data_IF_060524598709
#
_entry.id   IF_060524598709
#
_cell.length_a   1.000
_cell.length_b   1.000
_cell.length_c   1.000
_cell.angle_alpha   90.00
_cell.angle_beta   90.00
_cell.angle_gamma   90.00
#
_symmetry.space_group_name_H-M   'P 1'
#
loop_
_entity.id
_entity.type
_entity.pdbx_description
1 polymer ?
#
# COMPACT_ATOMS: atom_id res chain seq x y z
N UNK A 1 -18.02 -14.76 -42.51
CA UNK A 1 -18.81 -13.64 -41.64
C UNK A 1 -18.21 -13.25 -40.08
N UNK A 2 -17.96 -12.80 -39.88
CA UNK A 2 -18.01 -11.97 -38.84
C UNK A 2 -19.08 -13.26 -37.69
N UNK A 3 -18.55 -13.72 -36.39
CA UNK A 3 -19.82 -14.17 -35.43
C UNK A 3 -20.51 -12.82 -35.07
N UNK A 4 -22.11 -13.24 -35.15
CA UNK A 4 -22.72 -12.16 -34.64
C UNK A 4 -22.60 -12.17 -33.52
N UNK A 5 -22.73 -10.94 -32.77
CA UNK A 5 -22.47 -10.49 -31.37
C UNK A 5 -23.59 -10.11 -30.72
N UNK A 6 -23.95 -11.53 -29.68
CA UNK A 6 -24.59 -11.58 -29.03
C UNK A 6 -25.56 -9.90 -28.12
N UNK A 7 -26.76 -9.78 -28.42
CA UNK A 7 -27.52 -8.45 -27.86
C UNK A 7 -26.79 -8.40 -25.73
N UNK A 8 -26.03 -7.77 -25.74
CA UNK A 8 -25.79 -7.34 -24.37
C UNK A 8 -24.16 -7.87 -24.12
N UNK A 9 -23.40 -8.86 -24.94
CA UNK A 9 -22.45 -9.10 -25.06
C UNK A 9 -21.56 -7.74 -24.22
N UNK A 10 -21.40 -6.91 -25.29
CA UNK A 10 -20.55 -5.40 -24.99
C UNK A 10 -20.83 -4.98 -23.34
N UNK A 11 -22.13 -5.31 -22.90
CA UNK A 11 -22.23 -4.80 -21.39
C UNK A 11 -21.39 -5.74 -20.27
N UNK A 12 -21.61 -6.97 -20.70
CA UNK A 12 -20.89 -7.98 -19.83
C UNK A 12 -19.70 -8.37 -20.00
N UNK A 13 -19.19 -7.87 -20.99
CA UNK A 13 -17.82 -7.65 -21.56
C UNK A 13 -16.97 -6.44 -20.18
N UNK A 14 -17.60 -5.57 -20.67
CA UNK A 14 -17.34 -4.34 -19.61
C UNK A 14 -17.56 -4.73 -18.60
N UNK A 15 -18.67 -5.19 -17.81
CA UNK A 15 -18.42 -5.72 -16.87
C UNK A 15 -17.54 -6.53 -16.10
N UNK A 16 -17.31 -7.60 -16.66
CA UNK A 16 -16.34 -8.20 -16.45
C UNK A 16 -14.52 -7.86 -16.47
N UNK A 17 -14.66 -7.09 -17.61
CA UNK A 17 -13.23 -6.61 -17.39
C UNK A 17 -12.87 -5.32 -16.51
N UNK A 18 -13.66 -4.89 -15.94
CA UNK A 18 -13.63 -4.50 -14.68
C UNK A 18 -13.52 -4.53 -13.38
N UNK A 19 -14.11 -6.02 -13.24
CA UNK A 19 -14.08 -6.87 -12.40
C UNK A 19 -12.33 -7.80 -11.85
N UNK A 20 -12.27 -7.55 -13.49
CA UNK A 20 -10.80 -8.06 -13.75
C UNK A 20 -9.46 -7.12 -13.11
N UNK A 21 -9.81 -5.77 -13.19
CA UNK A 21 -9.13 -4.67 -13.29
C UNK A 21 -9.00 -4.24 -11.97
N UNK A 22 -10.08 -4.35 -10.91
CA UNK A 22 -10.35 -3.92 -9.78
C UNK A 22 -10.00 -4.82 -8.53
N UNK A 23 -10.07 -5.97 -8.93
CA UNK A 23 -9.33 -7.66 -8.32
C UNK A 23 -7.81 -7.66 -8.51
N UNK A 24 -7.92 -7.12 -9.55
CA UNK A 24 -6.01 -7.18 -10.06
C UNK A 24 -5.27 -5.64 -8.74
N UNK A 25 -5.85 -4.79 -8.98
CA UNK A 25 -5.38 -3.71 -8.19
C UNK A 25 -5.68 -3.78 -6.49
N UNK A 26 -6.22 -4.49 -6.31
CA UNK A 26 -6.92 -5.27 -5.09
C UNK A 26 -5.84 -5.82 -4.42
N UNK A 27 -5.41 -6.89 -5.49
CA UNK A 27 -4.04 -8.13 -5.20
C UNK A 27 -2.64 -7.26 -5.11
N UNK A 28 -2.58 -6.29 -5.59
CA UNK A 28 -1.35 -5.48 -5.84
C UNK A 28 -1.09 -4.74 -5.00
N UNK A 29 -2.16 -4.03 -4.39
CA UNK A 29 -2.37 -3.28 -3.20
C UNK A 29 -1.98 -4.32 -1.95
N UNK A 30 -2.56 -5.44 -1.89
CA UNK A 30 -2.34 -5.95 -0.57
C UNK A 30 -0.40 -6.71 -0.61
N UNK A 31 -0.41 -7.25 -1.85
CA UNK A 31 0.67 -7.84 -1.94
C UNK A 31 2.02 -6.92 -1.27
N UNK A 32 1.97 -5.31 -1.82
CA UNK A 32 2.43 -4.51 -1.62
C UNK A 32 2.83 -3.66 -0.06
N UNK A 33 1.44 -4.25 0.11
CA UNK A 33 1.57 -3.72 1.95
C UNK A 33 2.08 -4.88 2.75
N UNK A 34 1.95 -5.90 2.37
CA UNK A 34 3.30 -6.83 3.13
C UNK A 34 4.67 -6.60 2.58
N UNK A 35 5.03 -6.64 1.38
CA UNK A 35 6.12 -6.18 1.40
C UNK A 35 6.69 -4.98 2.22
N UNK A 36 5.95 -3.77 2.36
CA UNK A 36 6.20 -2.68 3.04
C UNK A 36 6.16 -2.91 5.00
N UNK A 37 5.38 -3.75 5.30
CA UNK A 37 5.59 -5.01 6.82
C UNK A 37 6.39 -6.07 6.93
N UNK A 38 6.79 -6.49 5.79
CA UNK A 38 8.14 -7.21 5.82
C UNK A 38 9.27 -6.27 5.98
N UNK A 39 9.42 -5.12 5.06
CA UNK A 39 10.54 -4.50 5.61
C UNK A 39 10.75 -3.91 6.95
N UNK A 40 9.36 -3.33 7.47
CA UNK A 40 9.50 -3.29 8.74
C UNK A 40 10.36 -4.16 9.64
N UNK A 41 9.42 -5.29 9.80
CA UNK A 41 10.16 -6.78 10.38
C UNK A 41 11.51 -7.22 10.69
N UNK A 42 12.02 -6.68 9.20
CA UNK A 42 13.45 -7.04 9.07
C UNK A 42 14.11 -5.85 10.00
N UNK A 43 13.62 -4.66 9.56
CA UNK A 43 14.45 -3.46 10.15
C UNK A 43 14.46 -3.79 11.85
N UNK A 44 13.12 -3.99 12.50
CA UNK A 44 13.02 -4.56 13.79
C UNK A 44 14.07 -5.24 14.44
N UNK A 45 13.96 -6.25 13.52
CA UNK A 45 14.80 -7.42 14.03
C UNK A 45 16.46 -7.26 13.72
N UNK A 46 16.77 -6.39 13.06
CA UNK A 46 18.27 -5.81 12.71
C UNK A 46 18.46 -4.92 14.29
N UNK A 47 17.64 -4.34 14.62
CA UNK A 47 17.83 -3.25 15.58
C UNK A 47 17.77 -3.83 17.09
N UNK A 48 16.94 -4.77 17.10
CA UNK A 48 16.76 -5.82 18.52
C UNK A 48 18.18 -6.46 18.41
N UNK A 49 19.10 -7.02 17.35
CA UNK A 49 20.25 -7.53 17.45
C UNK A 49 21.26 -6.82 17.67
N UNK A 50 21.40 -5.69 17.08
CA UNK A 50 22.08 -4.66 17.16
C UNK A 50 22.64 -4.33 19.18
N UNK A 51 21.21 -4.03 19.67
CA UNK A 51 21.13 -3.47 21.36
C UNK A 51 21.29 -4.73 22.11
N UNK A 52 20.89 -5.83 21.43
CA UNK A 52 21.22 -7.64 22.31
C UNK A 52 23.04 -8.06 22.16
N UNK A 53 23.30 -7.88 21.26
CA UNK A 53 24.44 -8.83 20.61
C UNK A 53 25.50 -7.44 19.63
N UNK A 54 25.50 -6.34 19.62
CA UNK A 54 26.50 -5.44 19.60
C UNK A 54 26.69 -5.66 17.54
N UNK A 55 25.86 -5.47 16.92
CA UNK A 55 25.89 -6.07 15.44
C UNK A 55 26.45 -4.77 15.22
N UNK A 56 27.27 -4.88 14.41
CA UNK A 56 28.09 -3.61 13.36
C UNK A 56 27.85 -4.05 11.89
N UNK A 57 28.12 -2.48 11.20
CA UNK A 57 27.46 -1.95 10.21
C UNK A 57 27.97 -3.33 9.16
N UNK A 58 28.83 -4.01 9.08
CA UNK A 58 29.25 -5.22 8.45
C UNK A 58 28.59 -6.54 8.58
N UNK A 59 27.70 -6.46 9.84
CA UNK A 59 26.81 -7.56 10.01
C UNK A 59 25.82 -7.73 8.58
N UNK A 60 25.39 -6.34 8.41
CA UNK A 60 23.79 -6.05 7.52
C UNK A 60 24.82 -6.91 6.15
N UNK A 61 25.91 -6.01 5.58
CA UNK A 61 26.16 -6.99 4.52
C UNK A 61 26.66 -7.81 4.11
N UNK A 62 26.78 -8.50 5.62
CA UNK A 62 27.33 -10.56 5.63
C UNK A 62 25.35 -10.53 5.41
N UNK A 63 24.33 -10.36 5.99
CA UNK A 63 23.14 -10.71 6.03
C UNK A 63 22.58 -10.41 4.82
N UNK A 64 22.84 -9.28 4.25
CA UNK A 64 21.83 -9.05 2.98
C UNK A 64 22.66 -10.02 1.76
N UNK A 65 24.20 -10.30 1.85
CA UNK A 65 24.65 -11.28 0.79
C UNK A 65 23.73 -12.73 0.97
N UNK A 66 23.97 -13.22 2.51
CA UNK A 66 23.14 -14.55 2.58
C UNK A 66 21.15 -14.34 1.94
N UNK A 67 20.42 -13.59 2.63
CA UNK A 67 19.71 -13.50 1.73
C UNK A 67 19.33 -13.54 0.34
N UNK A 68 20.18 -12.57 0.11
CA UNK A 68 20.27 -12.81 -1.74
C UNK A 68 20.54 -13.81 -2.06
N UNK A 69 21.71 -14.22 -2.01
CA UNK A 69 21.73 -15.74 -2.23
C UNK A 69 20.62 -17.08 -2.16
N UNK A 70 20.06 -16.90 -0.49
CA UNK A 70 18.72 -17.67 -0.63
C UNK A 70 17.22 -17.19 -1.09
N UNK A 71 17.09 -16.10 -1.51
CA UNK A 71 16.21 -15.85 -2.36
C UNK A 71 16.50 -14.61 -3.60
N UNK A 72 16.90 -15.39 -4.23
CA UNK A 72 17.53 -14.94 -5.80
C UNK A 72 16.79 -14.15 -7.09
N UNK A 73 15.44 -14.37 -6.52
CA UNK A 73 13.71 -14.00 -7.18
C UNK A 73 13.39 -12.32 -6.58
N UNK A 74 13.82 -12.40 -5.57
CA UNK A 74 13.42 -11.28 -4.69
C UNK A 74 14.30 -9.94 -4.50
N UNK A 75 13.49 -9.09 -4.91
CA UNK A 75 14.58 -7.55 -5.34
C UNK A 75 14.17 -6.58 -3.31
N UNK A 76 15.05 -5.99 -3.82
CA UNK A 76 15.09 -5.14 -2.14
C UNK A 76 15.64 -5.59 -1.14
N UNK A 77 16.73 -6.92 -1.36
CA UNK A 77 17.75 -7.11 -0.11
C UNK A 77 19.24 -6.68 -0.03
N UNK A 78 19.34 -5.70 -0.61
CA UNK A 78 20.45 -4.93 -1.09
C UNK A 78 21.26 -4.27 0.55
N UNK A 79 22.63 -4.22 0.79
CA UNK A 79 22.52 -3.79 1.81
C UNK A 79 22.20 -2.31 2.21
N UNK A 80 22.18 -1.45 1.16
CA UNK A 80 21.51 -0.11 1.27
C UNK A 80 20.04 0.63 1.81
N UNK A 81 19.44 -0.77 0.88
CA UNK A 81 17.54 -1.18 1.33
C UNK A 81 17.69 -1.53 2.75
N UNK A 82 18.41 -2.63 3.53
CA UNK A 82 18.42 -3.15 4.51
C UNK A 82 18.63 -1.83 5.80
N UNK A 83 19.58 -0.96 5.64
CA UNK A 83 19.64 0.56 6.12
C UNK A 83 18.38 1.04 5.80
N UNK A 84 17.85 0.63 5.46
CA UNK A 84 16.52 2.00 5.03
C UNK A 84 15.49 1.02 6.06
N UNK A 85 15.40 -0.05 5.45
CA UNK A 85 14.52 -0.88 6.47
C UNK A 85 14.81 -0.67 7.99
N UNK A 86 16.16 -0.46 8.72
CA UNK A 86 16.43 -0.31 9.66
C UNK A 86 15.73 1.09 10.40
N UNK A 87 16.63 1.89 9.35
CA UNK A 87 15.87 3.52 9.38
C UNK A 87 14.37 3.48 9.46
N UNK A 88 13.57 2.80 9.08
CA UNK A 88 11.84 2.68 8.85
C UNK A 88 11.40 2.01 10.22
N UNK A 89 12.11 1.24 10.42
CA UNK A 89 11.97 0.36 12.08
C UNK A 89 12.06 1.41 12.94
N UNK A 90 13.24 1.88 13.09
CA UNK A 90 13.70 2.98 14.30
C UNK A 90 12.78 3.94 14.22
N UNK A 91 12.23 4.59 12.77
CA UNK A 91 11.26 5.85 12.74
C UNK A 91 9.92 5.34 13.62
N UNK A 92 9.36 4.25 13.47
CA UNK A 92 8.02 3.31 14.00
C UNK A 92 8.51 2.50 15.39
N UNK A 93 8.81 2.73 16.26
CA UNK A 93 9.90 2.04 17.06
C UNK A 93 8.66 0.81 18.06
N UNK A 94 7.50 1.26 18.08
CA UNK A 94 6.35 0.46 18.28
C UNK A 94 6.49 -1.34 18.35
N UNK A 95 6.45 -2.65 19.33
CA UNK A 95 6.21 -3.25 18.97
C UNK A 95 5.21 -3.68 18.57
N UNK A 96 4.35 -4.45 17.47
CA UNK A 96 3.15 -4.66 17.25
C UNK A 96 2.52 -3.47 16.45
N UNK A 97 2.68 -2.39 16.54
CA UNK A 97 2.36 -1.11 15.64
C UNK A 97 2.94 -0.93 14.76
N UNK A 98 2.98 -1.81 13.16
CA UNK A 98 3.37 -1.34 12.27
C UNK A 98 2.58 -0.12 11.64
N UNK A 99 2.75 0.96 11.30
CA UNK A 99 2.50 2.18 10.85
C UNK A 99 1.11 1.77 9.49
N UNK A 100 0.06 1.66 9.87
CA UNK A 100 -1.17 1.14 8.46
C UNK A 100 -0.64 2.38 7.46
N UNK A 101 -0.69 3.08 7.68
CA UNK A 101 -1.03 4.53 6.50
C UNK A 101 0.38 4.59 5.71
N UNK A 102 1.35 4.49 6.30
CA UNK A 102 2.99 3.85 5.68
C UNK A 102 2.68 2.57 5.11
N UNK A 103 2.50 1.97 5.66
CA UNK A 103 2.11 0.41 5.07
C UNK A 103 1.62 0.53 3.87
N UNK A 104 0.36 1.22 3.48
CA UNK A 104 -0.07 1.21 2.42
C UNK A 104 0.27 2.08 1.41
N UNK A 105 1.72 2.55 1.32
CA UNK A 105 2.72 3.14 0.70
C UNK A 105 3.73 2.45 -0.60
N UNK A 106 3.97 2.67 -1.38
CA UNK A 106 5.08 2.23 -2.18
C UNK A 106 6.21 2.51 -1.73
N UNK A 107 7.14 1.34 -1.20
CA UNK A 107 8.46 1.66 -0.80
C UNK A 107 9.53 3.04 -1.46
N UNK A 108 9.08 3.61 -2.39
CA UNK A 108 9.60 4.49 -2.83
C UNK A 108 9.22 6.11 -1.61
N UNK A 109 8.00 6.01 -1.49
CA UNK A 109 7.18 6.76 -0.70
C UNK A 109 7.57 6.69 0.48
N UNK A 110 7.61 5.67 1.44
CA UNK A 110 8.47 5.62 2.59
C UNK A 110 9.81 5.83 2.45
N UNK A 111 10.99 5.84 1.45
CA UNK A 111 12.03 6.41 1.76
C UNK A 111 11.96 7.72 1.47
N UNK A 112 11.22 8.53 0.58
CA UNK A 112 10.55 9.70 0.14
C UNK A 112 10.61 10.55 2.07
N UNK A 113 9.88 9.95 3.01
CA UNK A 113 8.98 10.49 4.16
C UNK A 113 10.24 10.31 5.21
N UNK A 114 11.34 8.87 5.13
CA UNK A 114 12.47 9.01 5.94
C UNK A 114 13.80 9.91 5.43
N UNK A 115 13.80 10.15 4.47
CA UNK A 115 14.96 11.57 3.55
C UNK A 115 14.56 12.79 3.45
N UNK A 116 13.51 12.92 4.34
CA UNK A 116 12.90 14.47 4.02
C UNK A 116 12.38 14.75 5.05
N UNK A 117 12.01 13.92 6.49
CA UNK A 117 11.63 14.26 7.78
C UNK A 117 11.80 13.65 8.53
N UNK A 118 11.95 14.09 9.55
CA UNK A 118 13.06 14.49 10.71
C UNK A 118 12.05 13.83 11.95
N UNK A 119 10.99 14.32 11.88
CA UNK A 119 9.84 13.88 13.13
C UNK A 119 8.93 13.11 12.50
N UNK A 120 8.26 11.88 13.29
CA UNK A 120 7.40 11.17 13.02
C UNK A 120 6.12 11.31 12.69
N UNK A 121 5.76 12.68 13.29
CA UNK A 121 3.91 13.09 13.52
C UNK A 121 3.92 13.53 12.06
N UNK A 122 4.98 14.25 11.44
CA UNK A 122 5.28 14.79 10.21
C UNK A 122 4.94 13.16 9.42
N UNK A 123 5.95 12.67 9.33
CA UNK A 123 6.10 11.65 8.71
C UNK A 123 5.07 10.81 8.68
N UNK A 124 3.54 10.55 9.22
CA UNK A 124 2.55 10.15 9.72
C UNK A 124 1.49 10.84 8.92
N UNK A 125 1.75 12.55 9.42
CA UNK A 125 0.38 13.11 8.46
C UNK A 125 0.83 13.32 7.00
N UNK A 126 1.63 13.47 6.71
CA UNK A 126 2.15 13.49 4.98
C UNK A 126 1.77 11.97 4.44
N UNK A 127 2.21 11.28 5.35
CA UNK A 127 1.84 9.59 4.56
C UNK A 127 0.10 9.32 4.68
N UNK A 128 -0.90 9.66 5.69
CA UNK A 128 -2.12 10.64 5.75
C UNK A 128 -2.49 10.71 3.97
N UNK A 129 -2.11 12.20 3.82
CA UNK A 129 -2.32 13.08 3.01
C UNK A 129 -2.53 11.88 1.57
N UNK A 130 -0.97 11.65 1.45
CA UNK A 130 -0.64 10.82 0.52
C UNK A 130 -1.73 9.75 0.05
N UNK A 131 -1.65 8.80 0.88
CA UNK A 131 -3.13 7.87 0.59
C UNK A 131 -4.85 8.28 0.59
N UNK A 132 -4.99 9.59 0.84
CA UNK A 132 -6.19 10.14 1.17
C UNK A 132 -6.05 10.60 -0.45
N UNK A 133 -5.69 11.37 -0.59
CA UNK A 133 -5.50 12.16 -2.20
C UNK A 133 -5.12 11.89 -3.45
N UNK A 134 -4.02 10.12 -2.91
CA UNK A 134 -3.95 9.63 -4.30
C UNK A 134 -2.28 10.03 -4.32
N UNK A 135 -1.62 10.52 -3.78
CA UNK A 135 -0.39 11.67 -4.35
C UNK A 135 0.80 10.58 -4.89
N UNK A 136 1.06 11.44 -6.18
CA UNK A 136 2.21 10.62 -6.39
C UNK A 136 3.54 10.31 -5.71
N UNK A 137 4.68 10.08 -5.82
CA UNK A 137 5.72 10.14 -5.28
C UNK A 137 6.45 11.49 -5.36
N UNK A 138 6.60 12.17 -6.88
CA UNK A 138 6.37 13.74 -6.92
C UNK A 138 5.69 14.33 -6.70
N UNK A 139 4.21 14.20 -6.59
CA UNK A 139 3.64 14.61 -5.59
C UNK A 139 3.68 15.16 -3.99
N UNK A 140 3.75 13.86 -3.87
CA UNK A 140 5.09 13.75 -2.04
C UNK A 140 5.91 15.12 -2.26
N UNK A 141 6.66 14.69 -2.75
CA UNK A 141 8.28 15.09 -2.69
C UNK A 141 7.71 16.85 -2.48
N UNK A 142 6.88 17.61 -3.44
CA UNK A 142 6.78 18.80 -3.80
C UNK A 142 5.91 19.14 -2.72
N UNK A 143 5.01 18.72 -1.84
CA UNK A 143 4.39 18.87 -1.24
C UNK A 143 4.89 19.68 0.74
N UNK A 144 6.10 17.93 0.68
CA UNK A 144 7.27 18.52 1.82
C UNK A 144 8.07 19.36 1.79
N UNK A 145 8.59 19.77 0.35
CA UNK A 145 9.52 20.81 -0.09
C UNK A 145 8.67 22.15 -0.11
N UNK A 146 7.67 22.22 -0.14
CA UNK A 146 6.63 23.28 0.11
C UNK A 146 6.08 23.48 1.27
N UNK A 147 6.65 22.67 2.29
CA UNK A 147 6.00 22.77 3.79
C UNK A 147 4.52 22.78 3.94
N UNK A 148 3.95 21.81 3.00
CA UNK A 148 2.48 21.84 3.33
C UNK A 148 1.71 21.86 4.83
N UNK A 149 2.74 21.41 5.17
CA UNK A 149 1.59 21.08 6.85
C UNK A 149 2.07 22.33 7.55
N UNK A 150 2.82 23.32 7.18
CA UNK A 150 2.62 24.29 7.95
C UNK A 150 1.88 25.36 7.30
N UNK A 151 1.22 25.24 6.20
CA UNK A 151 0.17 25.77 5.61
C UNK A 151 -1.18 25.42 5.87
N UNK A 152 -1.46 23.36 6.17
CA UNK A 152 -2.70 23.61 6.73
C UNK A 152 -2.00 22.18 7.63
N UNK A 153 -1.99 22.80 8.96
CA UNK A 153 -1.74 21.82 10.09
C UNK A 153 -2.78 20.94 10.19
N UNK A 154 -4.10 21.08 10.30
CA UNK A 154 -5.89 20.03 10.31
C UNK A 154 -5.67 19.32 9.39
N UNK A 155 -5.83 17.76 9.15
CA UNK A 155 -6.15 16.86 7.90
C UNK A 155 -7.31 17.68 7.82
N UNK A 156 -7.60 17.68 6.60
CA UNK A 156 -8.91 18.32 6.13
C UNK A 156 -10.16 17.34 5.64
N UNK A 157 -11.21 17.42 6.08
CA UNK A 157 -12.34 16.32 6.52
C UNK A 157 -12.80 15.99 5.21
N UNK A 158 -12.14 16.20 3.90
CA UNK A 158 -12.32 15.25 2.37
C UNK A 158 -11.57 14.38 2.61
N UNK A 159 -10.49 14.13 3.13
CA UNK A 159 -9.74 13.09 3.28
C UNK A 159 -9.73 11.95 4.10
N UNK A 160 -10.97 11.95 5.13
CA UNK A 160 -11.43 11.17 5.78
C UNK A 160 -12.56 10.00 5.59
N UNK A 161 -12.70 10.15 4.16
CA UNK A 161 -13.82 9.00 3.73
C UNK A 161 -13.19 7.93 3.20
N UNK A 162 -13.54 6.68 3.60
CA UNK A 162 -13.56 5.53 2.97
C UNK A 162 -14.43 5.77 1.95
N UNK A 163 -13.71 4.73 0.58
CA UNK A 163 -14.72 4.93 -0.81
C UNK A 163 -16.35 3.99 0.37
N UNK A 164 -17.28 3.84 0.09
CA UNK A 164 -18.85 3.71 -0.24
C UNK A 164 -18.26 2.11 -0.70
N UNK A 165 -18.36 1.47 0.18
CA UNK A 165 -18.85 -0.02 0.27
C UNK A 165 -19.74 0.02 -0.93
N UNK A 166 -18.64 -0.54 -2.59
CA UNK A 166 -19.95 -0.65 -3.25
C UNK A 166 -20.71 -2.51 -2.92
N UNK A 167 -21.64 -2.03 -2.03
CA UNK A 167 -22.56 -3.31 -1.89
C UNK A 167 -23.21 -3.04 -3.17
N UNK A 168 -23.05 -4.27 -4.10
CA UNK A 168 -23.50 -4.65 -5.08
C UNK A 168 -24.55 -5.82 -4.59
N UNK A 169 -25.80 -5.09 -4.17
CA UNK A 169 -27.17 -5.72 -3.61
C UNK A 169 -27.52 -6.18 -5.26
N UNK A 170 -27.18 -7.41 -5.13
CA UNK A 170 -27.88 -8.32 -6.97
C UNK A 170 -29.88 -8.60 -5.95
N UNK A 171 -30.32 -7.54 -6.87
CA UNK A 171 -31.96 -7.99 -6.46
C UNK A 171 -32.01 -9.34 -7.27
N UNK A 172 -32.16 -10.48 -6.67
CA UNK A 172 -32.74 -11.28 -7.44
C UNK A 172 -34.50 -11.39 -8.11
N UNK A 173 -34.89 -10.84 -8.71
CA UNK A 173 -35.74 -10.17 -9.67
C UNK A 173 -36.48 -12.03 -9.60
N UNK A 174 -37.21 -12.42 -8.62
CA UNK A 174 -37.72 -13.77 -8.76
C UNK A 174 -38.83 -14.16 -9.96
N UNK A 175 -38.45 -15.00 -10.94
CA UNK A 175 -39.15 -15.34 -12.12
C UNK A 175 -40.35 -16.21 -11.98
N UNK A 176 -41.10 -16.12 -11.13
CA UNK A 176 -42.59 -16.65 -10.98
C UNK A 176 -43.74 -16.39 -10.39
N UNK A 177 -44.10 -15.51 -11.57
CA UNK A 177 -45.88 -15.21 -11.32
C UNK A 177 -46.36 -15.08 -12.19
N UNK A 178 -46.51 -16.18 -13.29
CA UNK A 178 -47.07 -16.30 -14.14
C UNK A 178 -48.61 -17.23 -14.40
N UNK A 179 -49.95 -16.44 -13.65
CA UNK A 179 -51.02 -17.29 -13.76
C UNK A 179 -51.99 -16.21 -14.21
N UNK A 180 -52.34 -16.92 -15.85
CA UNK A 180 -53.44 -16.40 -16.76
C UNK A 180 -54.50 -16.27 -15.86
N UNK A 181 -55.76 -15.62 -15.98
CA UNK A 181 -56.92 -15.54 -15.65
C UNK A 181 -57.84 -14.98 -16.79
N UNK A 182 -58.70 -16.06 -17.79
CA UNK A 182 -59.28 -15.59 -18.92
C UNK A 182 -60.61 -15.20 -18.07
N UNK A 183 -61.28 -13.54 -18.60
CA UNK A 183 -62.70 -13.81 -18.13
C UNK A 183 -63.24 -12.49 -19.56
#
# INVERSE_FOLDING_TARGET
>A
MDPVTPAGYGEVLALIARDVRDTRLRALSAAGTEVIALNWRIGALILERQDRQGWVAQVIDRLSKDLQAQFPRMTGLSPTNMQYMRAFAAAWPAPGNFPTAVGKRPWGHVRTLLDRLDDRADREWYASCAVDAGWSRTSLEHHVATGLRQRIPILPKRWSRTPPSSTFSISRSDPRSGTWSRH
#
